data_IF_218995460956
#
_entry.id   IF_218995460956
#
_cell.length_a   1.000
_cell.length_b   1.000
_cell.length_c   1.000
_cell.angle_alpha   90.00
_cell.angle_beta   90.00
_cell.angle_gamma   90.00
#
_symmetry.space_group_name_H-M   'P 1'
#
loop_
_entity.id
_entity.type
_entity.pdbx_description
1 polymer ?
#
# COMPACT_ATOMS: atom_id res chain seq x y z
N UNK A 1 -19.89 -15.30 -0.93
CA UNK A 1 -18.92 -13.74 -1.64
C UNK A 1 -18.54 -14.63 -3.17
N UNK A 2 -18.64 -13.48 -4.04
CA UNK A 2 -18.08 -13.86 -5.39
C UNK A 2 -16.60 -13.25 -5.18
N UNK A 3 -15.41 -13.65 -6.25
CA UNK A 3 -14.20 -13.24 -6.31
C UNK A 3 -14.01 -11.42 -6.17
N UNK A 4 -15.25 -10.97 -6.79
CA UNK A 4 -14.96 -8.86 -6.86
C UNK A 4 -15.19 -8.81 -5.36
N UNK A 5 -16.11 -9.48 -4.32
CA UNK A 5 -16.30 -8.57 -3.34
C UNK A 5 -15.34 -9.30 -2.55
N UNK A 6 -14.74 -10.53 -2.58
CA UNK A 6 -13.21 -11.16 -2.11
C UNK A 6 -12.18 -9.77 -2.25
N UNK A 7 -11.84 -9.78 -3.47
CA UNK A 7 -10.93 -8.82 -3.81
C UNK A 7 -11.10 -7.03 -2.95
N UNK A 8 -12.67 -6.55 -2.91
CA UNK A 8 -13.33 -5.49 -2.78
C UNK A 8 -12.32 -5.19 -1.36
N UNK A 9 -12.76 -6.45 -0.73
CA UNK A 9 -12.83 -6.57 1.28
C UNK A 9 -11.17 -6.62 1.37
N UNK A 10 -10.07 -7.28 0.64
CA UNK A 10 -8.81 -6.97 0.80
C UNK A 10 -8.19 -6.09 0.55
N UNK A 11 -8.41 -5.01 -0.35
CA UNK A 11 -8.30 -3.90 -0.30
C UNK A 11 -8.70 -2.99 0.80
N UNK A 12 -9.45 -2.73 1.15
CA UNK A 12 -10.19 -2.13 2.41
C UNK A 12 -9.49 -2.53 3.78
N UNK A 13 -9.38 -4.18 3.79
CA UNK A 13 -8.14 -4.49 5.29
C UNK A 13 -7.23 -3.83 4.96
N UNK A 14 -6.37 -4.10 4.16
CA UNK A 14 -4.67 -3.49 3.66
C UNK A 14 -4.76 -1.85 3.80
N UNK A 15 -6.17 -0.98 3.19
CA UNK A 15 -6.02 0.42 3.81
C UNK A 15 -6.46 0.57 5.27
N UNK A 16 -6.98 -0.47 6.25
CA UNK A 16 -7.32 0.24 7.26
C UNK A 16 -6.88 -0.58 8.47
N UNK A 17 -6.01 -1.77 8.73
CA UNK A 17 -5.60 -2.53 9.31
C UNK A 17 -4.53 -1.61 10.06
N UNK A 18 -3.61 -1.13 9.39
CA UNK A 18 -2.38 -0.11 9.76
C UNK A 18 -2.73 0.96 11.01
N UNK A 19 -4.39 1.63 10.25
CA UNK A 19 -4.88 2.97 11.17
C UNK A 19 -5.21 2.33 12.55
N UNK A 20 -5.86 0.83 12.75
CA UNK A 20 -6.68 0.19 13.79
C UNK A 20 -5.46 -0.58 14.57
N UNK A 21 -4.38 -0.80 14.01
CA UNK A 21 -3.67 -1.94 14.81
C UNK A 21 -2.23 -0.54 15.23
N UNK A 22 -1.44 0.44 14.52
CA UNK A 22 -0.63 1.47 14.92
C UNK A 22 -1.66 2.59 15.64
N UNK A 23 -2.93 2.97 15.63
CA UNK A 23 -3.55 4.22 16.15
C UNK A 23 -4.96 3.64 17.25
N UNK A 24 -4.98 2.59 17.06
CA UNK A 24 -6.50 1.68 18.32
C UNK A 24 -5.35 1.14 19.36
N UNK A 25 -4.40 0.29 18.61
CA UNK A 25 -4.03 -1.11 19.43
C UNK A 25 -2.82 -1.08 20.15
N UNK A 26 -1.67 -0.48 19.42
CA UNK A 26 -0.63 -0.04 19.49
C UNK A 26 -0.09 1.09 20.42
N UNK A 27 1.43 1.19 20.46
CA UNK A 27 1.82 2.13 21.18
C UNK A 27 1.44 3.47 20.86
N UNK A 28 0.84 3.43 19.60
CA UNK A 28 0.28 4.65 19.58
C UNK A 28 -1.10 5.45 20.15
N UNK A 29 -2.00 4.37 20.60
CA UNK A 29 -2.84 4.33 20.24
C UNK A 29 -3.15 3.79 22.38
N UNK A 30 -4.07 2.77 22.18
CA UNK A 30 -4.48 2.17 23.63
C UNK A 30 -3.10 1.68 24.58
N UNK A 31 -2.11 1.08 23.66
CA UNK A 31 -1.12 0.57 24.06
C UNK A 31 -1.05 -0.82 24.42
N UNK A 32 -1.90 -1.86 24.04
CA UNK A 32 -2.33 -3.43 24.24
C UNK A 32 -1.71 -3.71 23.92
N UNK A 33 -1.29 -3.71 22.44
CA UNK A 33 0.10 -4.43 21.77
C UNK A 33 0.98 -3.53 22.22
N UNK A 34 2.05 -4.25 22.54
CA UNK A 34 3.43 -4.04 22.35
C UNK A 34 4.39 -3.82 20.83
N UNK A 35 5.16 -3.04 20.59
CA UNK A 35 5.52 -2.87 19.50
C UNK A 35 5.98 -3.87 18.42
N UNK A 36 6.79 -4.89 18.79
CA UNK A 36 6.85 -6.06 18.45
C UNK A 36 6.03 -6.96 17.82
N UNK A 37 4.42 -6.99 18.19
CA UNK A 37 3.43 -7.38 17.66
C UNK A 37 3.04 -6.93 17.05
N UNK A 38 2.92 -5.14 16.73
CA UNK A 38 2.28 -4.17 16.39
C UNK A 38 2.47 -4.56 14.91
N UNK A 39 3.62 -4.22 14.69
CA UNK A 39 4.53 -4.58 13.55
C UNK A 39 4.46 -6.02 12.62
N UNK A 40 4.51 -6.91 13.37
CA UNK A 40 4.40 -8.20 13.00
C UNK A 40 3.41 -8.45 12.64
N UNK A 41 2.14 -8.03 13.17
CA UNK A 41 0.52 -7.94 12.70
C UNK A 41 0.12 -7.18 11.68
N UNK A 42 0.49 -5.92 11.47
CA UNK A 42 0.42 -4.91 10.43
C UNK A 42 0.79 -5.54 9.05
N UNK A 43 2.29 -6.55 9.13
CA UNK A 43 2.97 -7.09 8.25
C UNK A 43 2.17 -7.60 7.80
N UNK A 44 1.42 -8.93 8.27
CA UNK A 44 0.96 -9.80 7.48
C UNK A 44 -0.54 -9.81 7.53
N UNK A 45 -1.41 -8.57 8.18
CA UNK A 45 -2.54 -8.01 7.43
C UNK A 45 -2.52 -7.75 6.18
N UNK A 46 -1.58 -6.46 6.06
CA UNK A 46 -1.15 -5.63 5.05
C UNK A 46 -1.04 -6.88 3.60
N UNK A 47 -0.53 -8.26 3.70
CA UNK A 47 -0.33 -9.07 2.79
C UNK A 47 -1.87 -9.19 1.48
N UNK A 48 -2.53 -8.48 2.01
CA UNK A 48 -4.06 -8.46 2.01
C UNK A 48 -3.71 -7.37 0.06
N UNK A 49 -2.95 -6.23 0.15
CA UNK A 49 -2.59 -5.54 -0.95
C UNK A 49 -2.39 -6.10 -2.11
N UNK A 50 -1.01 -6.82 -2.03
CA UNK A 50 -0.73 -7.34 -3.00
C UNK A 50 -1.14 -8.59 -3.48
N UNK A 51 -1.81 -9.47 -2.33
CA UNK A 51 -3.28 -10.23 -2.75
C UNK A 51 -4.32 -10.04 -3.82
N UNK A 52 -5.14 -8.03 -3.33
CA UNK A 52 -5.81 -7.89 -3.79
C UNK A 52 -5.08 -7.16 -5.41
N UNK A 53 -4.32 -6.68 -5.82
CA UNK A 53 -3.73 -6.43 -6.99
C UNK A 53 -3.44 -7.73 -7.49
N UNK A 54 -2.68 -8.74 -7.30
CA UNK A 54 -2.66 -9.67 -7.86
C UNK A 54 -3.98 -10.56 -8.78
N UNK A 55 -5.42 -10.40 -7.93
CA UNK A 55 -7.03 -10.70 -8.02
C UNK A 55 -7.08 -9.70 -9.25
N UNK A 56 -7.14 -8.40 -9.09
CA UNK A 56 -7.32 -7.55 -10.20
C UNK A 56 -6.69 -7.60 -11.38
N UNK A 57 -5.34 -7.79 -11.21
CA UNK A 57 -3.99 -8.13 -12.51
C UNK A 57 -5.03 -9.29 -13.24
N UNK A 58 -5.55 -10.66 -12.46
CA UNK A 58 -6.35 -11.94 -13.08
C UNK A 58 -7.23 -11.29 -13.96
N UNK A 59 -8.38 -10.53 -13.43
CA UNK A 59 -9.59 -9.94 -13.86
C UNK A 59 -8.75 -9.13 -14.80
N UNK A 60 -7.98 -9.07 -15.21
CA UNK A 60 -7.77 -7.40 -16.21
C UNK A 60 -7.04 -8.33 -17.52
N UNK A 61 -6.38 -9.89 -17.29
CA UNK A 61 -5.85 -11.07 -18.18
C UNK A 61 -6.16 -10.82 -19.60
N UNK A 62 -5.46 -10.30 -20.24
CA UNK A 62 -5.35 -10.50 -21.95
C UNK A 62 -6.17 -8.95 -22.65
N UNK A 63 -6.17 -8.39 -21.82
CA UNK A 63 -6.52 -6.57 -21.99
C UNK A 63 -5.15 -5.80 -22.27
N UNK A 64 -5.20 -4.49 -22.58
CA UNK A 64 -4.52 -3.06 -22.62
C UNK A 64 -4.51 -2.89 -21.40
N UNK A 65 -3.07 -2.74 -20.78
CA UNK A 65 -2.52 -1.96 -19.27
C UNK A 65 -2.37 -3.47 -18.90
N UNK A 66 -2.67 -4.75 -18.90
CA UNK A 66 -2.13 -6.49 -18.00
C UNK A 66 -0.57 -6.56 -18.05
N UNK A 67 0.12 -5.97 -19.50
CA UNK A 67 1.70 -5.45 -18.83
C UNK A 67 2.13 -5.08 -17.63
N UNK A 68 1.79 -3.73 -17.90
CA UNK A 68 1.69 -2.73 -16.41
C UNK A 68 1.78 -3.19 -14.99
N UNK A 69 0.35 -3.81 -15.46
CA UNK A 69 -0.33 -4.38 -13.70
C UNK A 69 1.20 -5.50 -13.52
N UNK A 70 0.94 -6.13 -14.42
CA UNK A 70 2.40 -7.67 -14.01
C UNK A 70 3.42 -6.93 -13.72
N UNK A 71 3.92 -6.06 -14.04
CA UNK A 71 5.18 -4.74 -13.92
C UNK A 71 5.55 -4.47 -12.66
N UNK A 72 3.91 -3.79 -12.14
CA UNK A 72 3.50 -2.92 -11.08
C UNK A 72 3.64 -3.76 -9.61
N UNK A 73 3.13 -5.19 -10.24
CA UNK A 73 2.50 -6.50 -9.13
C UNK A 73 3.99 -6.45 -8.91
N UNK A 74 5.34 -7.46 -10.15
CA UNK A 74 6.34 -7.67 -9.59
C UNK A 74 7.25 -6.70 -8.80
N UNK A 75 7.37 -5.40 -9.11
CA UNK A 75 8.05 -4.91 -8.04
C UNK A 75 7.34 -4.45 -6.59
N UNK A 76 5.85 -4.30 -6.44
CA UNK A 76 5.29 -4.20 -5.23
C UNK A 76 5.66 -5.42 -4.08
N UNK A 77 5.85 -7.10 -5.06
CA UNK A 77 6.00 -8.25 -4.16
C UNK A 77 7.80 -8.22 -4.13
N UNK A 78 8.73 -7.96 -4.89
CA UNK A 78 9.92 -7.32 -3.83
C UNK A 78 10.05 -6.62 -3.41
N UNK A 79 9.61 -5.09 -3.38
CA UNK A 79 9.66 -4.22 -2.50
C UNK A 79 9.19 -4.20 -1.09
N UNK A 80 8.00 -5.67 -1.42
CA UNK A 80 7.24 -5.64 0.23
C UNK A 80 8.10 -6.49 0.82
N UNK A 81 8.96 -7.49 0.64
CA UNK A 81 9.88 -8.27 0.95
C UNK A 81 10.95 -7.49 1.94
N UNK A 82 11.55 -6.58 1.23
CA UNK A 82 12.17 -5.27 2.26
C UNK A 82 11.55 -4.68 3.00
N UNK A 83 9.99 -4.27 3.07
CA UNK A 83 9.54 -4.02 3.93
C UNK A 83 9.44 -4.87 4.89
N UNK A 84 9.19 -5.85 4.97
CA UNK A 84 8.84 -7.25 5.63
C UNK A 84 10.11 -6.76 6.84
N UNK A 85 11.58 -6.61 6.16
CA UNK A 85 12.76 -6.84 6.52
C UNK A 85 12.80 -5.52 7.76
N UNK A 86 12.71 -4.46 7.13
CA UNK A 86 12.43 -3.05 7.44
C UNK A 86 11.49 -3.12 8.92
N UNK A 87 10.61 -3.46 9.08
CA UNK A 87 9.22 -3.51 10.19
C UNK A 87 10.09 -4.76 11.41
N UNK A 88 11.12 -5.44 10.91
CA UNK A 88 11.08 -6.72 12.08
C UNK A 88 12.27 -6.12 12.47
N UNK A 89 12.95 -5.02 12.34
CA UNK A 89 14.12 -4.10 12.45
C UNK A 89 13.47 -3.16 13.39
N UNK A 90 12.27 -2.56 12.87
CA UNK A 90 11.75 -1.54 13.80
C UNK A 90 11.03 -2.41 15.11
N UNK A 91 10.49 -3.43 14.95
CA UNK A 91 9.76 -4.89 16.18
C UNK A 91 10.73 -4.41 17.10
N UNK A 92 12.12 -5.02 16.86
CA UNK A 92 13.67 -5.09 17.52
C UNK A 92 14.15 -3.76 17.95
N UNK A 93 13.07 -2.71 17.83
CA UNK A 93 13.34 -1.10 18.96
C UNK A 93 14.81 -0.52 17.87
N UNK A 94 14.98 -1.35 16.51
CA UNK A 94 16.39 -1.19 15.95
C UNK A 94 15.50 -0.12 14.66
N UNK A 95 15.16 1.28 15.35
CA UNK A 95 14.23 2.22 14.46
C UNK A 95 14.94 2.72 12.93
N UNK A 96 16.25 3.11 13.26
CA UNK A 96 17.49 3.81 12.39
C UNK A 96 17.93 2.86 11.31
N UNK A 97 17.64 1.31 11.84
CA UNK A 97 18.38 0.46 10.55
C UNK A 97 16.95 0.19 9.99
N UNK A 98 15.71 -0.16 10.63
CA UNK A 98 14.55 -0.41 9.91
C UNK A 98 14.27 1.01 8.90
N UNK A 99 14.09 2.26 9.43
CA UNK A 99 13.85 3.38 8.37
C UNK A 99 14.65 3.56 7.13
N UNK A 100 16.29 3.43 7.18
CA UNK A 100 17.41 2.94 6.32
C UNK A 100 16.50 2.31 5.19
N UNK A 101 16.44 0.58 5.75
CA UNK A 101 15.76 -0.16 5.05
C UNK A 101 14.77 0.28 4.34
N UNK A 102 13.92 0.79 5.29
CA UNK A 102 12.31 1.18 4.71
C UNK A 102 11.84 2.03 3.53
N UNK A 103 12.88 2.81 3.73
CA UNK A 103 12.73 4.00 2.73
C UNK A 103 12.92 3.29 1.40
N UNK A 104 14.43 2.90 1.57
CA UNK A 104 14.61 1.45 -0.07
C UNK A 104 12.56 1.30 -0.23
N UNK A 105 12.54 0.02 0.68
CA UNK A 105 11.22 -0.73 0.12
C UNK A 105 10.37 -0.72 -0.30
N UNK A 106 9.70 0.62 0.99
CA UNK A 106 8.34 1.31 0.58
C UNK A 106 8.18 2.32 -0.60
N UNK A 107 9.40 2.69 -0.61
CA UNK A 107 9.50 3.73 -2.13
C UNK A 107 9.16 3.00 -3.40
N UNK A 108 9.62 1.32 -3.22
CA UNK A 108 9.47 1.15 -4.25
C UNK A 108 8.17 0.23 -4.98
N UNK A 109 7.81 0.18 -3.21
CA UNK A 109 6.16 -0.33 -3.11
C UNK A 109 5.56 1.03 -3.95
N UNK A 110 5.90 1.98 -3.64
CA UNK A 110 5.15 3.13 -4.18
C UNK A 110 4.97 3.40 -5.63
N UNK A 111 6.33 2.94 -6.13
CA UNK A 111 6.60 2.83 -7.52
C UNK A 111 5.88 1.98 -8.46
N UNK A 112 5.69 1.03 -7.56
CA UNK A 112 4.82 -0.42 -8.16
C UNK A 112 3.29 0.12 -8.38
N UNK A 113 3.03 0.48 -7.48
CA UNK A 113 1.84 1.06 -7.65
C UNK A 113 1.38 1.57 -8.34
N UNK A 114 2.14 2.74 -7.81
CA UNK A 114 2.03 3.43 -9.61
C UNK A 114 2.11 2.95 -11.09
N UNK A 115 2.91 2.15 -11.54
CA UNK A 115 2.90 1.29 -12.24
C UNK A 115 1.82 0.59 -12.47
N UNK A 116 1.18 0.11 -11.87
CA UNK A 116 -0.31 -0.49 -11.55
C UNK A 116 -1.63 0.22 -11.63
N UNK A 117 -1.04 1.21 -11.11
CA UNK A 117 -2.46 2.51 -11.53
C UNK A 117 -2.44 2.94 -12.95
N UNK A 118 -1.04 2.87 -13.62
CA UNK A 118 -1.29 3.12 -14.87
C UNK A 118 -1.88 2.38 -15.84
N UNK A 119 -1.61 0.81 -15.39
CA UNK A 119 -2.07 -0.34 -16.03
C UNK A 119 -4.04 -0.15 -15.72
N UNK A 120 -4.16 0.10 -14.34
CA UNK A 120 -5.61 -0.15 -14.56
C UNK A 120 -6.09 1.34 -15.15
N UNK A 121 -5.64 2.33 -15.21
CA UNK A 121 -6.04 3.62 -16.38
C UNK A 121 -6.41 3.27 -17.88
N UNK A 122 -5.18 2.42 -18.17
CA UNK A 122 -4.99 2.12 -19.65
C UNK A 122 -6.16 0.69 -19.75
N UNK A 123 -6.33 0.17 -18.91
CA UNK A 123 -7.67 -0.97 -18.80
C UNK A 123 -8.89 -0.52 -18.92
N UNK A 124 -8.81 0.56 -18.38
CA UNK A 124 -10.44 1.41 -17.89
C UNK A 124 -10.84 0.44 -16.58
N UNK A 125 -9.87 -0.19 -15.67
CA UNK A 125 -10.77 -1.18 -15.22
C UNK A 125 -11.51 -0.60 -13.28
N UNK A 126 -11.17 0.59 -12.73
CA UNK A 126 -11.42 1.69 -12.25
C UNK A 126 -12.02 2.43 -13.18
N UNK A 127 -12.76 3.46 -12.22
CA UNK A 127 -13.38 4.97 -12.93
C UNK A 127 -11.87 5.87 -12.88
N UNK A 128 -11.86 6.47 -14.19
CA UNK A 128 -10.50 6.76 -14.68
C UNK A 128 -9.81 8.19 -13.42
N UNK A 129 -10.77 8.90 -12.24
CA UNK A 129 -10.49 9.71 -11.65
C UNK A 129 -10.07 9.03 -10.74
N UNK A 130 -10.01 7.47 -10.05
CA UNK A 130 -9.65 7.05 -9.18
C UNK A 130 -8.41 6.28 -9.35
N UNK A 131 -7.64 6.01 -10.41
CA UNK A 131 -7.08 5.54 -11.21
C UNK A 131 -5.81 7.14 -11.45
N UNK A 132 -6.14 7.98 -11.77
CA UNK A 132 -5.69 9.13 -11.41
C UNK A 132 -5.03 9.49 -10.51
N UNK A 133 -6.07 9.53 -9.29
CA UNK A 133 -5.76 9.58 -7.74
C UNK A 133 -4.70 8.66 -7.24
N UNK A 134 -4.69 7.23 -7.55
CA UNK A 134 -3.60 6.40 -7.11
C UNK A 134 -2.17 6.51 -7.84
N UNK A 135 -2.25 7.05 -9.15
CA UNK A 135 -0.71 7.71 -9.61
C UNK A 135 -0.59 8.72 -8.70
N UNK A 136 -1.58 10.16 -8.44
CA UNK A 136 -0.89 11.05 -8.20
C UNK A 136 0.19 10.66 -6.52
N UNK A 137 -1.22 9.64 -5.36
CA UNK A 137 -0.76 9.42 -4.60
C UNK A 137 0.79 8.86 -4.22
N UNK A 138 0.94 7.89 -4.80
CA UNK A 138 1.85 6.79 -5.02
C UNK A 138 3.21 7.47 -5.90
N UNK A 139 2.87 8.38 -7.03
CA UNK A 139 4.12 9.31 -7.19
C UNK A 139 4.45 9.90 -6.13
N UNK A 140 3.98 10.69 -5.44
CA UNK A 140 4.13 11.31 -4.28
C UNK A 140 4.66 10.42 -3.53
N UNK A 141 4.42 9.29 -2.89
CA UNK A 141 5.20 8.51 -2.47
C UNK A 141 6.47 8.29 -2.39
N UNK A 142 6.50 8.11 -3.83
CA UNK A 142 7.50 7.30 -3.97
C UNK A 142 8.71 8.69 -3.85
N UNK A 143 8.23 9.76 -4.46
CA UNK A 143 9.23 10.75 -3.81
C UNK A 143 9.80 11.10 -2.76
N UNK A 144 8.38 11.57 -1.38
CA UNK A 144 9.06 11.49 -0.64
C UNK A 144 9.90 10.43 0.07
N UNK A 145 9.42 9.46 0.01
CA UNK A 145 10.60 8.19 0.56
C UNK A 145 11.65 7.97 -0.24
N UNK A 146 11.35 7.98 -1.46
CA UNK A 146 12.68 7.88 -2.35
C UNK A 146 13.78 8.44 -2.45
N UNK A 147 13.61 10.09 -2.47
CA UNK A 147 14.26 11.56 -2.67
C UNK A 147 13.89 12.40 -1.82
N UNK A 148 13.28 12.41 -0.82
CA UNK A 148 13.60 14.03 0.07
C UNK A 148 14.04 13.84 0.86
N UNK A 149 14.72 14.87 1.86
CA UNK A 149 15.71 14.56 2.98
C UNK A 149 14.44 15.18 4.21
N UNK A 150 14.04 13.56 4.69
CA UNK A 150 13.24 13.99 5.93
C UNK A 150 13.52 14.19 6.55
N UNK A 151 12.87 15.29 7.84
CA UNK A 151 13.43 15.90 8.59
C UNK A 151 12.26 15.78 9.92
N UNK A 152 12.63 16.11 10.93
CA UNK A 152 11.49 15.56 12.00
C UNK A 152 10.60 17.49 11.75
N UNK A 153 11.62 18.64 11.32
CA UNK A 153 10.13 19.68 11.23
C UNK A 153 9.70 19.60 10.02
N UNK A 154 9.62 18.61 8.87
CA UNK A 154 8.66 18.31 7.84
C UNK A 154 8.29 16.99 7.30
N UNK A 155 8.75 16.09 8.53
CA UNK A 155 7.63 14.85 8.60
C UNK A 155 6.54 14.57 8.81
N UNK A 156 6.09 15.36 9.47
CA UNK A 156 4.85 15.44 9.33
C UNK A 156 3.98 15.79 8.41
N UNK A 157 4.13 16.96 7.59
CA UNK A 157 3.66 17.69 6.68
C UNK A 157 4.05 16.92 5.63
N UNK A 158 4.95 16.03 5.36
CA UNK A 158 5.38 15.07 4.06
C UNK A 158 4.49 13.89 4.13
N UNK A 159 3.98 13.24 5.28
CA UNK A 159 4.35 11.65 5.63
C UNK A 159 2.15 11.92 5.86
N UNK A 160 1.99 12.70 6.72
CA UNK A 160 0.30 12.37 6.67
C UNK A 160 -0.57 12.71 5.57
N UNK A 161 0.16 13.46 4.39
CA UNK A 161 -0.91 13.57 3.42
C UNK A 161 -0.55 12.13 2.21
N UNK A 162 0.42 11.73 2.43
CA UNK A 162 1.08 10.52 1.63
C UNK A 162 0.25 8.96 1.96
N UNK A 163 0.38 9.05 4.11
CA UNK A 163 -0.26 7.81 4.08
C UNK A 163 -2.00 7.99 4.08
N UNK A 164 -2.37 9.21 4.57
CA UNK A 164 -3.89 9.47 3.96
C UNK A 164 -4.24 9.17 2.67
N UNK A 165 -3.79 9.82 1.68
CA UNK A 165 -3.87 10.04 0.54
C UNK A 165 -3.69 8.31 0.20
N UNK A 166 -2.75 7.08 0.82
CA UNK A 166 -2.94 5.97 -0.29
C UNK A 166 -3.80 5.28 0.98
N UNK A 167 -4.27 5.62 1.82
CA UNK A 167 -5.38 4.55 2.97
C UNK A 167 -6.61 5.33 1.78
N UNK A 168 -6.75 5.93 1.82
CA UNK A 168 -7.92 6.46 1.44
C UNK A 168 -8.08 5.88 0.06
N UNK A 169 -7.19 6.33 -0.77
CA UNK A 169 -7.37 5.13 -2.55
C UNK A 169 -7.49 4.05 -2.38
N UNK A 170 -6.44 3.30 -1.34
CA UNK A 170 -6.78 1.84 -1.40
C UNK A 170 -7.99 1.10 -0.94
N UNK A 171 -8.71 2.44 0.14
CA UNK A 171 -10.21 2.29 0.90
C UNK A 171 -11.22 2.10 -0.49
N UNK A 172 -10.84 3.25 -1.31
CA UNK A 172 -12.09 3.49 -2.68
C UNK A 172 -11.75 2.04 -3.48
N UNK A 173 -10.32 1.95 -4.08
CA UNK A 173 -10.16 0.87 -4.75
C UNK A 173 -11.19 -0.64 -4.66
N UNK A 174 -10.97 -0.79 -3.01
CA UNK A 174 -11.82 -1.56 -2.01
C UNK A 174 -13.28 -1.65 -2.51
N UNK A 175 -14.17 0.00 -2.52
CA UNK A 175 -15.54 -0.15 -2.92
C UNK A 175 -15.19 -0.18 -3.80
N UNK A 176 -15.13 0.10 -4.75
CA UNK A 176 -15.04 0.62 -6.65
C UNK A 176 -15.28 -0.75 -6.92
N UNK A 177 -14.00 -2.06 -6.65
CA UNK A 177 -13.91 -3.31 -7.16
C UNK A 177 -15.22 -4.16 -6.43
N UNK A 178 -16.00 -3.75 -5.53
CA UNK A 178 -17.48 -4.26 -4.85
C UNK A 178 -18.59 -4.16 -5.71
N UNK A 179 -18.86 -2.55 -6.27
CA UNK A 179 -19.55 -2.73 -6.77
C UNK A 179 -19.53 -2.95 -8.68
N UNK A 180 -18.20 -2.91 -9.08
CA UNK A 180 -18.00 -3.13 -10.25
C UNK A 180 -19.23 -4.25 -10.75
N UNK A 181 -20.22 -3.61 -11.60
CA UNK A 181 -20.56 -4.32 -12.73
C UNK A 181 -20.25 -5.77 -13.39
N UNK A 182 -20.84 -7.09 -13.86
CA UNK A 182 -19.78 -8.00 -14.12
C UNK A 182 -18.94 -7.72 -15.55
#
# INVERSE_FOLDING_TARGET
MNTKTVNGVLFIIAALAPLVLYLGLGPDGTGILEIELTEKLVTWIMFCAPIAIMMTRDAIKGGEGYGLVNAGFLIVIIAWAVGIVADAFNGAEMSDTGEAIGAFGWSSMFLGLFVSGIGYYVHRFFPIWLCALLCIVTAYGFIVLGFVNVTPDNEGILFMPMWLGFTLTILLLGIFRMRREN
#
